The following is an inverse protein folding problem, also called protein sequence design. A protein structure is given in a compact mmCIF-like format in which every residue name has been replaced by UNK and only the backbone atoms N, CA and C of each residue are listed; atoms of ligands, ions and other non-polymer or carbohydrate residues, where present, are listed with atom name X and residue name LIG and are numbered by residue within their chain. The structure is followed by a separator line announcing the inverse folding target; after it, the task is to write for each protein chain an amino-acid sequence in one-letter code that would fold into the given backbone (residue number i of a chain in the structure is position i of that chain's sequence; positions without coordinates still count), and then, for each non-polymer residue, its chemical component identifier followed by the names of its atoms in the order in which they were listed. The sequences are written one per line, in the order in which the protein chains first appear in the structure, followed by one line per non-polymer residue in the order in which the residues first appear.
data_IF_543551256878
#
_entry.id   IF_543551256878
#
_cell.length_a   1.000
_cell.length_b   1.000
_cell.length_c   1.000
_cell.angle_alpha   90.00
_cell.angle_beta   90.00
_cell.angle_gamma   90.00
#
_symmetry.space_group_name_H-M   'P 1'
#
loop_
_entity.id
_entity.type
_entity.pdbx_description
1 polymer ?
#
# COMPACT_ATOMS: atom_id res chain seq x y z
N UNK A 1 -16.97 21.61 -10.48
CA UNK A 1 -15.43 20.66 -10.45
C UNK A 1 -15.76 19.27 -10.50
N UNK A 2 -15.51 18.79 -11.41
CA UNK A 2 -15.50 17.41 -11.46
C UNK A 2 -15.19 16.65 -10.83
N UNK A 3 -15.65 15.78 -9.41
CA UNK A 3 -14.38 15.04 -9.16
C UNK A 3 -14.35 13.33 -9.31
N UNK A 4 -13.06 13.55 -9.51
CA UNK A 4 -12.47 11.76 -10.07
C UNK A 4 -12.73 10.97 -8.72
N UNK A 5 -13.14 9.63 -9.85
CA UNK A 5 -12.79 8.46 -8.66
C UNK A 5 -11.77 7.79 -8.37
N UNK A 6 -11.04 7.89 -7.08
CA UNK A 6 -10.04 6.87 -6.97
C UNK A 6 -10.00 5.69 -6.37
N UNK A 7 -9.98 4.42 -6.91
CA UNK A 7 -9.91 3.10 -5.92
C UNK A 7 -8.57 3.18 -4.75
N UNK A 8 -8.92 2.93 -3.93
CA UNK A 8 -7.76 2.36 -3.04
C UNK A 8 -8.05 0.99 -2.49
N UNK A 9 -7.27 0.52 -1.65
CA UNK A 9 -7.60 -0.74 -1.06
C UNK A 9 -6.43 -0.86 0.16
N UNK A 10 -6.47 -1.23 1.40
CA UNK A 10 -5.26 -1.84 2.49
C UNK A 10 -5.78 -2.70 3.38
N UNK A 11 -4.91 -4.45 2.67
CA UNK A 11 -5.16 -5.68 3.16
C UNK A 11 -3.34 -6.11 4.00
N UNK A 12 -3.76 -6.68 5.30
CA UNK A 12 -2.84 -7.13 5.88
C UNK A 12 -2.93 -8.66 6.51
N UNK A 13 -1.84 -8.90 6.47
CA UNK A 13 -1.62 -10.38 6.74
C UNK A 13 -0.39 -10.88 7.59
N UNK A 14 -0.60 -11.23 8.99
CA UNK A 14 -0.20 -11.67 10.05
C UNK A 14 0.64 -12.84 9.49
N UNK A 15 1.75 -13.40 8.88
CA UNK A 15 2.84 -14.30 8.44
C UNK A 15 3.77 -14.47 8.47
N UNK A 16 4.23 -15.81 8.90
CA UNK A 16 5.97 -16.54 8.55
C UNK A 16 6.06 -16.46 7.64
N UNK A 17 5.21 -16.68 6.58
CA UNK A 17 5.15 -16.81 5.38
C UNK A 17 6.42 -15.76 4.57
N UNK A 18 7.51 -16.03 3.73
CA UNK A 18 8.66 -15.46 3.10
C UNK A 18 7.73 -14.36 2.15
N UNK A 19 8.21 -12.88 2.02
CA UNK A 19 7.29 -12.09 0.72
C UNK A 19 6.90 -12.75 -0.29
N UNK A 20 7.78 -13.49 -1.35
CA UNK A 20 7.70 -14.06 -2.56
C UNK A 20 6.48 -15.05 -2.69
N UNK A 21 6.54 -16.11 -1.16
CA UNK A 21 5.47 -16.99 -0.98
C UNK A 21 3.87 -16.73 -1.34
N UNK A 22 3.53 -15.50 -0.34
CA UNK A 22 2.37 -14.41 -0.26
C UNK A 22 1.98 -14.05 -1.39
N UNK A 23 3.46 -13.35 -2.42
CA UNK A 23 2.91 -12.58 -3.90
C UNK A 23 2.61 -13.61 -4.97
N UNK A 24 2.98 -15.20 -4.54
CA UNK A 24 2.78 -16.19 -5.49
C UNK A 24 1.30 -16.86 -5.02
N UNK A 25 0.85 -16.92 -3.95
CA UNK A 25 -0.41 -16.73 -3.91
C UNK A 25 -1.58 -16.15 -4.26
N UNK A 26 -1.15 -14.65 -3.66
CA UNK A 26 -2.22 -13.59 -4.30
C UNK A 26 -1.96 -13.37 -5.67
N UNK A 27 -1.02 -13.61 -6.25
CA UNK A 27 -0.78 -13.33 -7.51
C UNK A 27 -2.11 -14.55 -8.32
N UNK A 28 -1.66 -15.63 -8.20
CA UNK A 28 -3.01 -16.67 -8.04
C UNK A 28 -4.04 -16.83 -7.57
N UNK A 29 -4.74 -15.48 -6.72
CA UNK A 29 -5.50 -15.49 -6.03
C UNK A 29 -6.56 -14.08 -7.40
N UNK A 30 -5.51 -13.38 -7.82
CA UNK A 30 -6.15 -12.40 -8.57
C UNK A 30 -5.68 -12.19 -9.92
N UNK A 31 -5.22 -13.50 -10.20
CA UNK A 31 -4.83 -14.31 -11.69
C UNK A 31 -3.76 -13.06 -12.35
N UNK A 32 -2.71 -12.58 -11.57
CA UNK A 32 -1.40 -11.82 -12.09
C UNK A 32 -0.34 -12.12 -11.77
N UNK A 33 0.96 -11.78 -11.93
CA UNK A 33 2.17 -12.14 -11.74
C UNK A 33 3.00 -10.91 -11.48
N UNK A 34 3.42 -11.04 -10.13
CA UNK A 34 4.17 -10.08 -9.15
C UNK A 34 5.65 -10.17 -9.67
N UNK A 35 6.29 -9.27 -9.71
CA UNK A 35 7.89 -9.06 -9.59
C UNK A 35 8.09 -8.25 -8.56
N UNK A 36 9.54 -8.36 -8.73
CA UNK A 36 10.28 -7.65 -7.16
C UNK A 36 10.54 -6.28 -8.55
N UNK A 37 10.13 -5.14 -7.27
CA UNK A 37 10.37 -4.10 -7.60
C UNK A 37 10.16 -3.15 -6.30
N UNK A 38 9.31 -1.80 -6.12
CA UNK A 38 9.93 -0.25 -5.22
C UNK A 38 8.34 0.02 -5.36
N UNK A 39 8.17 -0.20 -3.94
CA UNK A 39 7.03 0.70 -3.46
C UNK A 39 7.59 1.48 -2.13
N UNK A 40 7.58 2.96 -1.99
CA UNK A 40 8.13 3.98 -1.11
C UNK A 40 9.35 3.71 -0.73
N UNK A 41 9.96 3.80 -1.76
CA UNK A 41 11.65 3.20 -1.60
C UNK A 41 12.04 1.79 -0.88
N UNK A 42 11.26 1.44 -0.24
CA UNK A 42 11.36 -0.15 -0.07
C UNK A 42 11.36 -1.08 -1.21
N UNK A 43 11.57 -2.54 -1.06
CA UNK A 43 11.58 -3.26 -1.13
C UNK A 43 9.83 -3.81 -1.63
N UNK A 44 9.57 -4.38 -2.66
CA UNK A 44 8.45 -4.96 -2.48
C UNK A 44 8.22 -6.03 -3.99
N UNK A 45 7.09 -6.62 -3.77
CA UNK A 45 6.59 -7.51 -4.87
C UNK A 45 5.78 -6.50 -5.68
N UNK A 46 5.51 -6.45 -6.97
CA UNK A 46 4.48 -5.67 -8.06
C UNK A 46 4.16 -6.08 -8.49
N UNK A 47 2.75 -5.46 -8.72
CA UNK A 47 1.71 -6.30 -9.97
C UNK A 47 0.73 -5.22 -10.75
N UNK A 48 0.04 -5.00 -11.42
CA UNK A 48 -0.88 -4.48 -12.19
C UNK A 48 -1.83 -5.37 -12.58
N UNK A 49 -2.93 -4.88 -11.92
CA UNK A 49 -4.33 -5.89 -11.82
C UNK A 49 -5.45 -4.43 -11.77
N UNK A 50 -6.54 -4.97 -12.12
CA UNK A 50 -7.70 -3.81 -12.49
C UNK A 50 -7.31 -2.37 -12.57
N UNK A 51 -6.47 -2.23 -13.71
CA UNK A 51 -5.74 -0.64 -13.77
C UNK A 51 -5.46 -0.07 -12.46
N UNK A 52 -4.92 -1.11 -11.31
CA UNK A 52 -4.26 -0.82 -10.66
C UNK A 52 -2.94 -1.36 -10.25
N UNK A 53 -1.65 -0.21 -9.74
CA UNK A 53 -0.34 -0.98 -9.51
C UNK A 53 -1.01 -1.46 -7.73
N UNK A 54 -0.77 -2.50 -7.91
CA UNK A 54 -0.74 -3.28 -6.38
C UNK A 54 0.85 -3.69 -5.99
N UNK A 55 0.98 -3.35 -4.60
CA UNK A 55 2.10 -3.66 -4.15
C UNK A 55 2.17 -4.40 -3.16
N UNK A 56 3.01 -6.03 -2.76
CA UNK A 56 2.94 -6.57 -1.39
C UNK A 56 4.83 -5.89 -0.39
N UNK A 57 4.37 -5.75 0.64
CA UNK A 57 5.70 -5.27 1.21
C UNK A 57 5.32 -5.75 2.67
N UNK A 58 6.78 -6.28 3.29
CA UNK A 58 6.69 -7.37 4.47
C UNK A 58 6.66 -5.64 5.70
N UNK A 59 6.24 -5.84 6.69
CA UNK A 59 6.18 -4.63 7.66
C UNK A 59 6.34 -5.13 8.86
N UNK A 60 6.74 -4.58 10.11
CA UNK A 60 6.61 -4.61 11.44
C UNK A 60 5.13 -4.47 11.88
N UNK A 61 4.29 -5.68 12.47
CA UNK A 61 3.50 -5.68 13.13
C UNK A 61 3.76 -5.57 14.96
N UNK A 62 2.19 -5.50 15.49
CA UNK A 62 2.36 -4.88 16.65
C UNK A 62 3.02 -6.06 17.46
N UNK A 63 3.38 -5.95 18.52
CA UNK A 63 4.58 -6.64 19.01
C UNK A 63 5.82 -7.50 18.14
N UNK A 64 6.10 -6.65 17.50
CA UNK A 64 7.37 -7.28 16.37
C UNK A 64 6.57 -8.33 15.47
N UNK A 65 5.80 -8.75 15.09
CA UNK A 65 4.94 -9.49 14.39
C UNK A 65 5.36 -9.15 12.88
N UNK A 66 5.83 -10.17 12.20
CA UNK A 66 6.24 -10.05 10.66
C UNK A 66 4.88 -10.18 10.20
N UNK A 67 4.45 -9.24 9.20
CA UNK A 67 3.06 -8.39 8.92
C UNK A 67 3.65 -8.39 7.07
N UNK A 68 2.68 -8.91 6.18
CA UNK A 68 2.65 -8.67 4.88
C UNK A 68 1.40 -7.59 4.35
N UNK A 69 1.54 -6.23 3.72
CA UNK A 69 0.96 -5.15 3.59
C UNK A 69 0.51 -5.35 1.98
N UNK A 70 -0.72 -5.71 1.38
CA UNK A 70 -0.84 -5.38 0.61
C UNK A 70 -1.85 -4.14 0.14
N UNK A 71 -1.23 -3.33 -0.88
CA UNK A 71 -2.13 -2.17 -1.19
C UNK A 71 -2.21 -1.72 -2.68
N UNK A 72 -2.73 -1.08 -3.12
CA UNK A 72 -3.59 -1.01 -4.50
C UNK A 72 -2.92 0.52 -4.53
N UNK A 73 -2.40 1.28 -5.61
CA UNK A 73 -2.60 2.67 -6.16
C UNK A 73 -3.12 2.86 -7.69
N UNK A 74 -3.43 3.88 -8.26
CA UNK A 74 -3.75 3.83 -9.92
C UNK A 74 -2.61 4.51 -10.26
N UNK A 75 -2.68 3.16 -11.43
CA UNK A 75 -1.17 3.11 -11.77
C UNK A 75 -1.02 4.26 -13.15
N UNK A 76 -1.65 4.83 -13.13
CA UNK A 76 -1.87 5.84 -14.39
C UNK A 76 -1.72 7.63 -14.46
N UNK A 77 -0.74 8.14 -14.82
CA UNK A 77 0.20 9.43 -14.48
C UNK A 77 -1.06 10.06 -15.17
N UNK A 78 -2.04 9.69 -16.49
CA UNK A 78 -3.34 10.76 -16.90
C UNK A 78 -4.60 10.74 -15.71
N UNK A 79 -4.24 9.99 -14.81
CA UNK A 79 -5.30 9.98 -13.63
C UNK A 79 -4.69 11.25 -12.71
N UNK A 80 -3.63 11.54 -12.45
CA UNK A 80 -3.26 12.44 -11.67
C UNK A 80 -3.32 14.13 -12.02
N UNK A 81 -3.48 14.41 -13.53
CA UNK A 81 -3.66 15.78 -14.13
C UNK A 81 -4.93 15.98 -14.38
N UNK A 82 -5.95 17.20 -14.57
CA UNK A 82 -7.04 17.65 -15.10
C UNK A 82 -6.73 17.26 -16.70
N UNK A 83 -7.92 17.18 -17.16
CA UNK A 83 -8.12 16.89 -18.72
C UNK A 83 -7.57 18.13 -19.70
N UNK A 84 -7.89 19.63 -18.61
CA UNK A 84 -7.48 20.79 -19.55
C UNK A 84 -5.99 20.90 -18.85
N UNK A 85 -4.76 20.41 -18.06
CA UNK A 85 -3.57 20.66 -17.64
C UNK A 85 -3.76 21.46 -16.34
N UNK A 86 -4.91 21.99 -15.73
CA UNK A 86 -4.61 22.44 -14.29
C UNK A 86 -4.46 21.60 -13.42
N UNK A 87 -3.79 21.70 -12.77
CA UNK A 87 -3.38 21.39 -11.71
C UNK A 87 -3.94 20.36 -10.17
N UNK A 88 -5.76 21.06 -10.42
CA UNK A 88 -6.60 20.79 -9.50
C UNK A 88 -7.45 20.21 -9.97
N UNK A 89 -6.99 18.27 -9.30
CA UNK A 89 -8.35 17.80 -9.60
C UNK A 89 -8.66 17.01 -8.26
N UNK A 90 -10.06 16.95 -7.88
CA UNK A 90 -10.63 16.49 -6.74
C UNK A 90 -10.59 14.82 -7.07
N UNK A 91 -10.52 14.33 -5.67
CA UNK A 91 -10.42 12.95 -5.80
C UNK A 91 -11.62 12.62 -4.77
N UNK A 92 -12.31 11.54 -5.23
CA UNK A 92 -13.49 10.76 -3.78
C UNK A 92 -12.60 9.48 -3.89
N UNK A 93 -12.51 8.91 -2.70
CA UNK A 93 -11.54 7.57 -2.26
C UNK A 93 -13.09 6.74 -2.35
N UNK A 94 -12.17 5.53 -3.06
CA UNK A 94 -13.60 4.68 -3.22
C UNK A 94 -12.40 3.38 -2.36
N UNK A 95 -12.85 3.20 -1.31
CA UNK A 95 -12.35 2.17 -0.23
C UNK A 95 -12.99 0.65 -0.62
N UNK A 96 -12.07 -0.28 -1.24
CA UNK A 96 -12.24 -1.66 -1.68
C UNK A 96 -11.73 -2.67 -0.21
N UNK A 97 -11.67 -2.25 0.46
CA UNK A 97 -10.37 -3.13 1.85
C UNK A 97 -11.20 -4.10 1.49
N UNK A 98 -12.17 -4.04 2.55
CA UNK A 98 -13.00 -5.07 2.53
C UNK A 98 -13.57 -6.68 1.62
N UNK A 99 -13.79 -6.01 0.68
CA UNK A 99 -13.61 -7.04 -0.58
C UNK A 99 -12.48 -7.58 -0.72
N UNK A 100 -11.32 -6.87 -0.66
CA UNK A 100 -10.20 -7.54 -1.01
C UNK A 100 -9.58 -8.58 0.13
N UNK A 101 -10.21 -8.12 1.17
CA UNK A 101 -9.67 -8.89 2.45
C UNK A 101 -10.76 -10.13 2.14
N UNK A 102 -11.83 -9.87 2.11
CA UNK A 102 -12.71 -11.39 1.80
C UNK A 102 -12.20 -12.07 0.46
N UNK A 103 -11.90 -11.78 -0.25
CA UNK A 103 -11.91 -12.60 -1.70
C UNK A 103 -10.26 -13.34 -1.66
N UNK A 104 -9.13 -12.47 -1.15
CA UNK A 104 -7.79 -13.22 -0.48
C UNK A 104 -8.10 -14.30 0.51
N UNK A 105 -8.81 -13.99 1.56
CA UNK A 105 -9.13 -14.99 2.46
C UNK A 105 -9.77 -16.10 2.07
N UNK A 106 -10.62 -16.33 1.00
CA UNK A 106 -11.46 -17.62 0.49
C UNK A 106 -10.56 -17.90 -0.41
N UNK A 107 -9.66 -17.47 -1.17
CA UNK A 107 -8.84 -17.28 -2.60
C UNK A 107 -7.81 -18.00 -1.67
N UNK A 108 -6.77 -17.76 -1.04
CA UNK A 108 -5.58 -18.22 -0.48
C UNK A 108 -5.57 -19.12 0.82
N UNK A 109 -6.60 -19.03 1.74
CA UNK A 109 -6.87 -19.12 2.64
C UNK A 109 -6.43 -18.90 3.91
N UNK A 110 -5.58 -17.80 3.80
CA UNK A 110 -5.09 -16.71 4.97
C UNK A 110 -5.64 -16.24 5.35
N UNK A 111 -5.83 -15.87 6.48
CA UNK A 111 -6.40 -14.72 7.17
C UNK A 111 -6.42 -13.41 6.97
N UNK A 112 -6.59 -12.98 5.92
CA UNK A 112 -6.09 -10.99 5.52
C UNK A 112 -7.27 -10.69 6.37
N UNK A 113 -7.01 -9.74 7.35
CA UNK A 113 -7.38 -8.21 7.28
C UNK A 113 -7.46 -7.02 7.33
N UNK A 114 -8.18 -6.44 7.58
CA UNK A 114 -8.44 -4.35 7.44
C UNK A 114 -7.15 -3.99 8.29
N UNK A 115 -5.66 -3.13 8.40
CA UNK A 115 -5.69 -2.52 9.33
C UNK A 115 -6.28 -1.76 10.23
N UNK A 116 -6.32 -1.99 11.25
CA UNK A 116 -6.40 -0.86 12.50
C UNK A 116 -5.81 0.09 12.85
N UNK A 117 -6.38 1.31 13.40
CA UNK A 117 -5.25 2.16 13.79
C UNK A 117 -3.95 2.23 14.41
N UNK A 118 -4.08 0.95 15.44
CA UNK A 118 -2.86 0.61 16.40
C UNK A 118 -2.02 -0.20 15.09
N UNK A 119 -2.21 -1.50 14.10
CA UNK A 119 -1.29 -1.43 13.40
C UNK A 119 -0.78 -0.45 12.51
N UNK A 120 -1.39 0.73 11.80
CA UNK A 120 -0.78 1.36 11.18
C UNK A 120 0.24 2.21 12.57
N UNK A 121 0.12 2.62 13.56
CA UNK A 121 0.47 3.10 14.63
C UNK A 121 2.21 2.41 14.95
N UNK A 122 1.90 0.86 14.81
CA UNK A 122 3.46 0.18 14.87
C UNK A 122 3.95 0.31 13.71
N UNK A 123 3.44 0.15 12.61
CA UNK A 123 4.39 0.35 11.27
C UNK A 123 4.80 1.95 11.16
N UNK A 124 4.17 3.08 11.54
CA UNK A 124 4.70 4.49 11.79
C UNK A 124 5.90 4.13 12.89
N UNK A 125 6.10 3.42 13.73
CA UNK A 125 6.56 3.53 15.15
C UNK A 125 8.07 2.94 14.32
N UNK A 126 7.75 2.11 13.80
CA UNK A 126 9.01 0.60 13.10
C UNK A 126 10.00 1.61 11.96
N UNK A 127 8.68 2.08 11.14
CA UNK A 127 9.73 3.04 10.43
C UNK A 127 10.46 4.09 10.53
N UNK A 128 9.72 5.09 11.54
CA UNK A 128 10.98 6.05 12.48
C UNK A 128 12.15 5.17 13.17
N UNK A 129 11.96 4.53 13.66
CA UNK A 129 13.34 3.76 14.35
C UNK A 129 14.73 3.41 13.24
N UNK A 130 13.48 2.98 11.91
CA UNK A 130 14.61 2.87 10.64
C UNK A 130 15.28 4.24 9.99
N UNK A 131 14.47 5.14 10.36
CA UNK A 131 14.85 6.03 9.77
C UNK A 131 16.32 6.91 10.90
N UNK A 132 15.81 6.80 12.46
CA UNK A 132 16.41 7.30 12.96
C UNK A 132 17.88 6.34 13.34
N UNK A 133 17.79 5.05 12.98
CA UNK A 133 18.94 4.05 13.03
C UNK A 133 19.80 4.39 11.68
N UNK A 134 19.27 4.32 10.62
CA UNK A 134 20.21 5.07 8.85
C UNK A 134 20.95 6.71 8.94
N UNK A 135 20.74 7.47 10.25
CA UNK A 135 21.36 8.57 10.59
C UNK A 135 21.01 9.73 10.38
N UNK A 136 19.82 9.84 10.13
CA UNK A 136 19.08 11.03 9.93
C UNK A 136 19.43 11.96 8.79
N UNK A 137 19.69 11.26 7.40
CA UNK A 137 20.23 12.03 6.23
C UNK A 137 18.88 12.09 5.23
N UNK A 138 18.45 13.59 5.95
CA UNK A 138 17.70 14.02 5.22
C UNK A 138 16.55 15.19 5.86
N UNK A 139 17.97 16.31 6.48
CA UNK A 139 17.05 18.05 6.59
C UNK A 139 16.68 18.63 5.41
N UNK A 140 15.45 17.81 4.85
CA UNK A 140 13.77 18.11 4.39
C UNK A 140 13.07 18.04 4.67
N UNK A 141 12.35 17.99 6.15
CA UNK A 141 11.64 17.56 6.47
C UNK A 141 10.26 17.04 5.87
N UNK A 142 9.94 16.13 5.63
CA UNK A 142 8.39 15.83 5.29
C UNK A 142 7.78 16.89 6.41
N UNK A 143 6.87 17.50 5.83
CA UNK A 143 6.57 18.50 6.69
C UNK A 143 4.84 18.34 6.78
N UNK A 144 4.19 18.48 7.74
CA UNK A 144 2.40 18.54 7.44
C UNK A 144 1.83 19.01 6.46
N UNK A 145 2.91 19.82 5.30
CA UNK A 145 2.38 19.93 4.27
C UNK A 145 2.66 18.87 2.69
N UNK A 146 3.32 18.30 3.00
CA UNK A 146 3.85 17.36 2.36
C UNK A 146 2.78 16.05 2.96
N UNK A 147 2.35 15.82 3.92
CA UNK A 147 1.27 15.05 4.71
C UNK A 147 0.03 15.39 4.28
N UNK A 148 -0.59 17.01 3.73
CA UNK A 148 -1.79 17.17 3.08
C UNK A 148 -1.24 16.95 1.51
N UNK A 149 -0.22 17.01 0.81
CA UNK A 149 -0.46 17.03 -0.30
C UNK A 149 0.13 15.61 -1.10
N UNK A 150 0.53 14.71 0.07
CA UNK A 150 1.34 13.21 -0.51
C UNK A 150 0.45 12.60 0.46
N UNK A 151 -0.10 12.74 1.70
CA UNK A 151 -0.34 12.09 2.72
C UNK A 151 -1.84 11.59 2.34
N UNK A 152 -2.13 11.82 1.31
CA UNK A 152 -3.83 10.71 1.00
C UNK A 152 -2.98 9.52 0.56
N UNK A 153 -2.10 8.91 1.24
CA UNK A 153 -1.83 7.72 1.12
C UNK A 153 -2.58 6.48 0.20
#
# INVERSE_FOLDING_TARGET
MMKRQKIYFSARLDTDEELGQVAARVGQALNCTFARGEFQRGRAEVSKVFGLKISLVGVFGIGGKDVVKLVGSVGENGFLYAPDGSDQVEYDRVDISDYLVDLLTIRTGLQWYRPTPEDRAAERKAARGYDDWLGGVGTQGWTSADEEKFGDW
#
